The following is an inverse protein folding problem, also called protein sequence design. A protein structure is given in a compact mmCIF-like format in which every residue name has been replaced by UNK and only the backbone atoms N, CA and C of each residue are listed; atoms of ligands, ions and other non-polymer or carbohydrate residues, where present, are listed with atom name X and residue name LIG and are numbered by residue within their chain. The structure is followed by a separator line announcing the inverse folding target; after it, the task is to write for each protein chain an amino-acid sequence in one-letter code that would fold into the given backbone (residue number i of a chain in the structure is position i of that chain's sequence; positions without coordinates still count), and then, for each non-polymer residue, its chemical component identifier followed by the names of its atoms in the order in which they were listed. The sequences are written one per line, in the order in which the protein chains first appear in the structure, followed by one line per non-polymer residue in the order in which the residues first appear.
data_IF_039513833790
#
_entry.id   IF_039513833790
#
_cell.length_a   1.000
_cell.length_b   1.000
_cell.length_c   1.000
_cell.angle_alpha   90.00
_cell.angle_beta   90.00
_cell.angle_gamma   90.00
#
_symmetry.space_group_name_H-M   'P 1'
#
loop_
_entity.id
_entity.type
_entity.pdbx_description
1 polymer ?
#
# COMPACT_ATOMS: atom_id res chain seq x y z
N UNK A 1 2.27 -9.96 -15.25
CA UNK A 1 2.26 -10.09 -14.30
C UNK A 1 1.61 -11.41 -13.20
N UNK A 2 1.25 -11.75 -14.16
CA UNK A 2 0.99 -13.69 -14.32
C UNK A 2 2.25 -14.26 -14.60
N UNK A 3 3.61 -14.09 -15.59
CA UNK A 3 4.22 -14.60 -15.53
C UNK A 3 5.36 -14.53 -14.93
N UNK A 4 5.55 -13.77 -14.02
CA UNK A 4 6.00 -13.09 -12.39
C UNK A 4 5.80 -14.54 -11.16
N UNK A 5 4.57 -14.24 -11.20
CA UNK A 5 4.00 -15.42 -9.84
C UNK A 5 4.38 -17.20 -10.42
N UNK A 6 4.61 -17.34 -11.71
CA UNK A 6 5.38 -18.54 -11.99
C UNK A 6 6.80 -18.56 -12.09
N UNK A 7 7.42 -17.88 -12.05
CA UNK A 7 8.92 -18.37 -11.75
C UNK A 7 9.62 -18.66 -10.77
N UNK A 8 10.57 -19.56 -10.59
CA UNK A 8 10.55 -20.86 -9.79
C UNK A 8 11.21 -19.75 -8.74
N UNK A 9 11.70 -18.57 -9.02
CA UNK A 9 12.19 -17.59 -8.16
C UNK A 9 11.17 -17.12 -7.02
N UNK A 10 10.23 -17.01 -7.47
CA UNK A 10 8.77 -16.32 -6.55
C UNK A 10 7.98 -17.77 -5.79
N UNK A 11 8.60 -18.65 -6.12
CA UNK A 11 7.88 -20.30 -5.32
C UNK A 11 8.65 -20.74 -4.40
N UNK A 12 9.88 -20.66 -4.33
CA UNK A 12 11.16 -21.08 -3.64
C UNK A 12 10.72 -20.50 -2.20
N UNK A 13 11.34 -20.78 -0.85
CA UNK A 13 11.39 -20.64 0.21
C UNK A 13 12.15 -21.14 0.56
N UNK A 14 13.25 -20.43 1.80
CA UNK A 14 14.31 -21.59 2.46
C UNK A 14 13.71 -22.25 3.47
N UNK A 15 13.59 -23.71 3.94
CA UNK A 15 12.79 -24.53 4.92
C UNK A 15 14.08 -23.75 6.22
N UNK A 16 12.98 -23.37 7.11
CA UNK A 16 13.14 -22.51 8.70
C UNK A 16 11.97 -23.64 9.29
N UNK A 17 11.44 -24.79 9.10
CA UNK A 17 10.58 -25.61 9.30
C UNK A 17 11.11 -26.32 10.77
N UNK A 18 12.62 -25.98 11.23
CA UNK A 18 13.32 -26.35 11.74
C UNK A 18 13.30 -25.57 13.07
N UNK A 19 12.78 -24.52 13.06
CA UNK A 19 13.01 -23.25 14.18
C UNK A 19 12.09 -23.62 15.16
N UNK A 20 11.86 -23.03 15.86
CA UNK A 20 10.86 -23.18 17.22
C UNK A 20 9.79 -21.80 16.36
N UNK A 21 9.55 -22.06 15.56
CA UNK A 21 8.13 -21.15 15.44
C UNK A 21 6.96 -21.81 16.35
N UNK A 22 5.93 -20.80 16.55
CA UNK A 22 4.70 -20.45 17.64
C UNK A 22 3.66 -21.41 16.46
N UNK A 23 2.66 -22.40 16.67
CA UNK A 23 1.56 -22.10 16.15
C UNK A 23 0.99 -20.74 16.33
N UNK A 24 0.58 -20.24 14.93
CA UNK A 24 0.02 -18.56 14.77
C UNK A 24 -0.68 -18.86 13.61
N UNK A 25 -1.93 -17.81 13.47
CA UNK A 25 -2.33 -17.29 12.42
C UNK A 25 -2.40 -15.81 12.76
N UNK A 26 -1.45 -15.08 11.39
CA UNK A 26 -1.67 -13.73 11.17
C UNK A 26 -2.75 -13.44 10.34
N UNK A 27 -3.15 -12.06 10.52
CA UNK A 27 -4.23 -11.47 9.21
C UNK A 27 -3.32 -10.55 8.96
N UNK A 28 -3.67 -10.73 7.22
CA UNK A 28 -2.90 -10.01 6.82
C UNK A 28 -3.93 -8.85 6.13
N UNK A 29 -3.71 -7.38 6.03
CA UNK A 29 -5.14 -6.79 5.26
C UNK A 29 -4.29 -5.89 4.23
N UNK A 30 -5.10 -5.19 3.14
CA UNK A 30 -5.01 -4.55 2.21
C UNK A 30 -6.21 -3.66 2.12
N UNK A 31 -5.81 -2.57 1.44
CA UNK A 31 -6.84 -1.89 0.98
C UNK A 31 -8.03 -1.96 -0.25
N UNK A 32 -7.00 -2.89 -1.21
CA UNK A 32 -7.66 -2.99 -2.93
C UNK A 32 -8.90 -3.95 -2.29
N UNK A 33 -9.28 -4.62 -3.83
CA UNK A 33 -10.35 -5.52 -3.72
C UNK A 33 -9.04 -6.90 -3.70
N UNK A 34 -10.58 -7.76 -3.34
CA UNK A 34 -9.77 -9.20 -3.36
C UNK A 34 -9.37 -9.88 -4.49
N UNK A 35 -9.56 -9.33 -5.48
CA UNK A 35 -8.82 -9.53 -7.49
C UNK A 35 -8.11 -8.90 -7.39
N UNK A 36 -7.24 -7.92 -6.14
CA UNK A 36 -6.07 -6.89 -6.88
C UNK A 36 -4.78 -7.71 -6.59
N UNK A 37 -3.95 -7.31 -7.22
CA UNK A 37 -2.43 -7.72 -7.39
C UNK A 37 -1.90 -7.67 -5.76
N UNK A 38 -2.40 -6.76 -4.90
CA UNK A 38 -1.97 -6.86 -3.34
C UNK A 38 -2.64 -7.68 -2.67
N UNK A 39 -3.88 -8.18 -3.12
CA UNK A 39 -4.31 -9.23 -2.35
C UNK A 39 -3.78 -10.94 -3.15
N UNK A 40 -3.23 -10.69 -3.99
CA UNK A 40 -2.47 -11.83 -4.58
C UNK A 40 -1.05 -11.99 -3.90
N UNK A 41 -0.49 -11.07 -3.53
CA UNK A 41 0.94 -10.63 -3.05
C UNK A 41 0.69 -10.95 -1.37
N UNK A 42 0.03 -10.88 -1.13
CA UNK A 42 -0.48 -11.57 0.47
C UNK A 42 -0.60 -13.24 0.29
N UNK A 43 -1.56 -13.55 -0.75
CA UNK A 43 -1.89 -15.09 -0.91
C UNK A 43 -0.60 -15.58 -1.23
N UNK A 44 0.19 -15.03 -1.89
CA UNK A 44 1.51 -15.78 -1.87
C UNK A 44 2.27 -15.45 -1.12
N UNK A 45 2.74 -14.92 -0.09
CA UNK A 45 3.26 -14.20 1.11
C UNK A 45 2.92 -15.22 1.92
N UNK A 46 1.47 -15.57 2.02
CA UNK A 46 0.88 -16.27 3.22
C UNK A 46 1.23 -18.39 2.68
N UNK A 47 1.10 -18.76 1.74
CA UNK A 47 1.57 -19.69 1.01
C UNK A 47 3.40 -20.17 1.40
N UNK A 48 4.29 -18.89 1.18
CA UNK A 48 5.50 -18.96 1.58
C UNK A 48 6.12 -19.16 2.87
N UNK A 49 5.11 -18.62 3.75
CA UNK A 49 5.49 -18.80 5.33
C UNK A 49 4.79 -19.78 6.21
N UNK A 50 3.57 -20.50 5.18
CA UNK A 50 3.05 -21.73 5.80
C UNK A 50 4.34 -22.84 4.92
N UNK A 51 4.88 -22.85 4.13
CA UNK A 51 5.88 -23.67 3.70
C UNK A 51 6.96 -23.11 4.14
N UNK A 52 7.26 -22.08 4.26
CA UNK A 52 9.06 -22.17 5.32
C UNK A 52 8.88 -22.91 6.92
N UNK A 53 7.60 -22.42 7.22
CA UNK A 53 7.82 -22.72 8.66
C UNK A 53 7.16 -24.16 8.60
N UNK A 54 6.66 -24.94 7.81
CA UNK A 54 6.12 -26.26 8.08
C UNK A 54 4.99 -26.39 8.15
N UNK A 55 4.10 -25.53 8.00
CA UNK A 55 2.68 -25.31 8.29
C UNK A 55 2.27 -24.61 9.94
N UNK A 56 3.41 -24.29 10.37
CA UNK A 56 2.85 -23.38 11.94
C UNK A 56 2.84 -22.09 11.56
N UNK A 57 2.53 -21.32 10.80
CA UNK A 57 2.43 -20.04 10.67
C UNK A 57 1.32 -19.94 9.70
N UNK A 58 0.41 -19.54 9.42
CA UNK A 58 -0.60 -19.61 8.49
C UNK A 58 -0.69 -18.14 8.53
N UNK A 59 -1.60 -17.32 7.19
CA UNK A 59 -2.17 -16.06 7.00
C UNK A 59 -3.13 -16.32 6.10
N UNK A 60 -4.19 -15.49 6.88
CA UNK A 60 -5.65 -14.95 6.39
C UNK A 60 -5.41 -13.40 5.59
N UNK A 61 -6.02 -13.39 4.63
CA UNK A 61 -5.99 -12.40 3.85
C UNK A 61 -7.27 -11.86 4.05
N UNK A 62 -7.59 -10.30 3.63
CA UNK A 62 -8.51 -9.83 4.32
C UNK A 62 -8.35 -8.43 3.47
N UNK A 63 -9.10 -7.94 2.16
CA UNK A 63 -9.40 -6.81 1.39
C UNK A 63 -9.91 -6.20 1.63
N UNK A 64 -9.60 -5.06 1.17
CA UNK A 64 -10.90 -3.80 1.44
C UNK A 64 -10.89 -2.99 2.72
N UNK A 65 -10.32 -3.60 3.47
CA UNK A 65 -9.82 -3.68 4.98
C UNK A 65 -11.07 -3.76 5.69
N UNK A 66 -11.55 -4.79 5.49
CA UNK A 66 -12.57 -5.73 5.98
C UNK A 66 -12.42 -5.32 7.44
N UNK A 67 -11.38 -6.05 8.04
CA UNK A 67 -11.49 -5.98 9.94
C UNK A 67 -11.70 -4.43 10.35
N UNK A 68 -11.40 -3.54 9.81
CA UNK A 68 -11.93 -2.12 10.11
C UNK A 68 -13.13 -1.27 8.82
N UNK A 69 -14.05 -2.32 8.39
CA UNK A 69 -15.36 -2.03 7.90
C UNK A 69 -14.74 -1.13 6.46
N UNK A 70 -13.73 -0.81 5.66
CA UNK A 70 -13.22 -0.62 5.01
C UNK A 70 -12.63 0.99 5.18
N UNK A 71 -12.29 1.02 6.41
CA UNK A 71 -11.43 2.15 6.74
C UNK A 71 -9.89 2.17 7.06
N UNK A 72 -9.32 2.87 5.28
CA UNK A 72 -8.14 2.42 5.73
C UNK A 72 -7.05 3.05 6.96
N UNK A 73 -7.52 4.14 7.73
CA UNK A 73 -6.92 4.74 8.42
C UNK A 73 -6.96 3.95 9.87
N UNK A 74 -8.31 3.43 10.00
CA UNK A 74 -8.19 2.54 11.26
C UNK A 74 -7.60 1.66 10.83
N UNK A 75 -6.93 0.52 9.20
CA UNK A 75 -6.32 -0.46 8.90
C UNK A 75 -5.58 -0.30 9.69
N UNK A 76 -4.46 0.72 9.58
CA UNK A 76 -2.86 1.26 9.43
C UNK A 76 -2.76 0.90 11.37
N UNK A 77 -3.67 1.66 12.08
CA UNK A 77 -4.22 1.92 13.78
C UNK A 77 -4.29 0.51 14.00
N UNK A 78 -4.98 -0.32 13.44
CA UNK A 78 -4.90 -2.01 13.56
C UNK A 78 -3.66 -2.87 13.59
N UNK A 79 -2.88 -2.54 12.71
CA UNK A 79 -1.63 -2.59 12.30
C UNK A 79 -0.69 -2.16 13.11
N UNK A 80 -0.74 -1.12 14.21
CA UNK A 80 0.15 -0.28 14.56
C UNK A 80 -0.41 -1.35 16.41
N UNK A 81 -1.02 -1.52 16.48
CA UNK A 81 -1.88 -2.03 17.68
C UNK A 81 -1.42 -3.87 17.59
N UNK A 82 -1.11 -4.26 16.72
CA UNK A 82 -1.10 -5.83 16.68
C UNK A 82 -1.99 -6.23 16.41
N UNK A 83 -3.40 -5.82 16.45
CA UNK A 83 -4.84 -6.64 16.83
C UNK A 83 -5.56 -5.88 16.23
N UNK A 84 -6.60 -6.18 14.95
CA UNK A 84 -6.68 -7.74 14.52
C UNK A 84 -5.46 -7.75 13.34
N UNK A 85 -4.86 -6.47 12.92
CA UNK A 85 -4.11 -6.76 11.85
C UNK A 85 -2.92 -7.08 12.34
N UNK A 86 -1.78 -8.27 11.68
CA UNK A 86 -0.46 -8.23 11.98
C UNK A 86 0.41 -8.05 11.24
N UNK A 87 -0.21 -7.73 9.74
CA UNK A 87 0.76 -7.73 8.49
C UNK A 87 -0.11 -7.15 7.61
N UNK A 88 0.27 -5.71 6.82
CA UNK A 88 -0.55 -5.34 5.63
C UNK A 88 0.16 -4.38 4.39
N UNK A 89 -0.54 -4.71 3.77
CA UNK A 89 0.10 -3.76 2.41
C UNK A 89 -1.14 -2.39 2.36
N UNK A 90 -0.59 -1.17 2.67
CA UNK A 90 -1.37 0.18 2.57
C UNK A 90 -0.58 1.15 1.98
N UNK A 91 -1.25 2.49 1.20
CA UNK A 91 -0.10 3.15 0.73
C UNK A 91 0.01 3.80 1.54
N UNK A 92 1.76 4.84 1.54
CA UNK A 92 2.09 5.66 2.20
C UNK A 92 1.21 7.25 2.36
N UNK A 93 0.57 7.32 1.59
CA UNK A 93 -0.44 7.80 1.56
C UNK A 93 -1.32 8.28 2.66
N UNK A 94 -1.75 7.41 3.07
CA UNK A 94 -2.57 6.75 4.73
C UNK A 94 -1.20 7.60 5.74
N UNK A 95 -0.75 6.25 5.66
CA UNK A 95 0.28 6.28 6.45
C UNK A 95 1.07 7.99 6.73
N UNK A 96 0.52 9.19 5.45
CA UNK A 96 0.45 11.00 6.09
C UNK A 96 -0.15 11.28 6.70
N UNK A 97 -1.47 10.61 7.67
CA UNK A 97 -1.89 11.38 7.96
C UNK A 97 -1.68 11.11 9.99
N UNK A 98 -1.00 10.19 10.11
CA UNK A 98 -0.08 9.79 11.24
C UNK A 98 1.28 10.56 11.18
N UNK A 99 2.01 10.54 9.99
CA UNK A 99 3.46 11.28 9.81
C UNK A 99 3.59 11.93 8.52
N UNK A 100 3.48 13.59 8.73
CA UNK A 100 3.70 14.09 7.09
C UNK A 100 5.12 13.63 6.83
N UNK A 101 6.04 13.11 7.52
CA UNK A 101 7.57 12.54 6.75
C UNK A 101 7.21 11.90 5.39
N UNK A 102 5.82 11.03 5.44
CA UNK A 102 5.65 9.99 4.27
C UNK A 102 4.66 10.73 3.30
N UNK A 103 4.25 12.30 3.20
CA UNK A 103 4.69 12.59 1.46
C UNK A 103 5.48 12.80 1.14
N UNK A 104 6.60 12.65 1.53
CA UNK A 104 8.21 13.26 0.76
C UNK A 104 7.93 12.68 -0.32
N UNK A 105 7.72 11.57 -0.65
CA UNK A 105 7.96 10.58 -1.85
C UNK A 105 6.66 10.13 -2.48
N UNK A 106 5.48 11.61 -2.22
CA UNK A 106 4.12 11.62 -3.08
C UNK A 106 4.01 12.93 -3.61
N UNK A 107 5.15 13.91 -3.45
CA UNK A 107 4.95 15.15 -4.08
C UNK A 107 5.10 14.72 -5.33
N UNK A 108 4.39 15.81 -6.10
CA UNK A 108 4.07 15.49 -7.75
C UNK A 108 5.47 16.19 -8.39
N UNK A 109 5.47 15.03 -9.60
CA UNK A 109 6.64 15.43 -10.48
C UNK A 109 8.12 14.82 -9.98
N UNK A 110 8.45 14.52 -8.86
CA UNK A 110 9.44 13.92 -7.94
C UNK A 110 10.18 12.61 -8.85
N UNK A 111 9.55 11.98 -9.79
CA UNK A 111 9.69 10.56 -10.58
C UNK A 111 9.70 11.10 -12.10
N UNK A 112 10.76 10.61 -12.58
CA UNK A 112 11.15 10.82 -14.31
C UNK A 112 10.49 9.60 -14.99
N UNK A 113 10.66 8.57 -13.87
CA UNK A 113 10.78 6.83 -14.40
C UNK A 113 10.07 6.06 -13.94
N UNK A 114 9.97 4.62 -13.76
CA UNK A 114 9.92 3.81 -12.81
C UNK A 114 11.39 3.13 -12.56
N UNK A 115 11.91 3.57 -13.56
CA UNK A 115 13.72 2.74 -13.08
C UNK A 115 14.06 4.44 -11.81
N UNK A 116 13.78 5.60 -12.42
CA UNK A 116 14.12 6.59 -11.08
C UNK A 116 13.57 6.31 -9.90
N UNK A 117 12.54 5.63 -9.68
CA UNK A 117 11.81 5.27 -8.62
C UNK A 117 11.96 4.22 -7.95
N UNK A 118 12.69 3.49 -8.50
CA UNK A 118 13.10 2.57 -8.03
C UNK A 118 14.30 2.64 -7.32
N UNK A 119 15.41 3.16 -7.88
CA UNK A 119 16.97 3.58 -7.37
C UNK A 119 16.17 4.73 -6.13
N UNK A 120 15.43 5.28 -6.31
CA UNK A 120 15.29 6.12 -4.95
C UNK A 120 14.48 5.05 -3.73
N UNK A 121 13.56 4.52 -4.32
CA UNK A 121 12.86 3.26 -2.94
C UNK A 121 14.21 2.42 -2.44
N UNK A 122 14.85 1.94 -3.44
CA UNK A 122 15.82 1.34 -3.03
C UNK A 122 17.29 1.82 -2.36
N UNK A 123 17.34 2.94 -2.50
CA UNK A 123 18.16 3.84 -1.99
C UNK A 123 17.66 4.78 -0.78
N UNK A 124 18.05 5.95 -0.39
CA UNK A 124 18.57 6.77 0.90
C UNK A 124 16.89 7.08 1.10
N UNK A 125 16.09 7.21 0.31
CA UNK A 125 14.46 7.52 0.73
C UNK A 125 13.76 6.48 1.20
N UNK A 126 13.91 5.35 0.70
CA UNK A 126 12.96 3.89 1.32
C UNK A 126 13.52 3.70 2.70
N UNK A 127 15.19 4.05 2.72
CA UNK A 127 15.63 3.54 3.92
C UNK A 127 15.13 4.28 5.28
N UNK A 128 14.91 5.60 4.63
CA UNK A 128 14.33 6.88 5.75
C UNK A 128 12.70 6.79 5.77
N UNK A 129 12.17 5.72 4.87
CA UNK A 129 10.66 5.31 5.19
C UNK A 129 10.49 3.83 6.41
N UNK A 130 11.47 3.21 6.33
CA UNK A 130 11.72 2.20 6.74
C UNK A 130 11.99 2.75 8.61
N UNK A 131 12.58 3.37 8.82
CA UNK A 131 13.32 4.03 9.80
C UNK A 131 12.04 4.36 10.29
N UNK A 132 11.46 5.63 9.64
CA UNK A 132 10.20 6.32 10.46
C UNK A 132 8.80 5.09 10.40
N UNK A 133 8.72 3.98 10.03
CA UNK A 133 7.71 3.08 10.32
C UNK A 133 7.90 2.38 11.53
N UNK A 134 9.76 2.47 12.05
CA UNK A 134 10.43 1.79 13.03
C UNK A 134 9.95 2.60 14.07
N UNK A 135 9.76 3.75 14.27
CA UNK A 135 9.29 4.73 15.09
C UNK A 135 7.99 4.39 15.38
N UNK A 136 7.37 3.84 14.91
CA UNK A 136 5.77 3.43 15.24
C UNK A 136 5.58 1.78 15.59
N UNK A 137 6.61 1.43 15.92
CA UNK A 137 6.92 -0.34 16.51
C UNK A 137 6.54 -0.85 14.68
N UNK A 138 6.85 -0.72 14.01
CA UNK A 138 6.46 -1.35 12.46
C UNK A 138 7.64 -1.99 11.93
N UNK A 139 7.69 -3.32 11.82
CA UNK A 139 9.15 -3.39 10.52
C UNK A 139 7.87 -3.28 8.82
N UNK A 140 8.97 -2.88 8.36
CA UNK A 140 8.82 -2.81 6.99
C UNK A 140 9.40 -3.47 6.32
N UNK A 141 8.86 -4.65 5.43
CA UNK A 141 9.05 -5.79 5.22
C UNK A 141 9.90 -5.13 3.62
N UNK A 142 8.97 -4.33 2.71
CA UNK A 142 9.27 -4.04 1.34
C UNK A 142 8.07 -2.84 0.99
N UNK A 143 8.59 -2.19 -0.19
CA UNK A 143 8.38 -1.04 -0.62
C UNK A 143 7.90 -1.17 -1.73
N UNK A 144 6.85 -1.31 -2.33
CA UNK A 144 5.90 -1.63 -3.69
C UNK A 144 5.38 -0.48 -4.65
N UNK A 145 6.16 -0.37 -5.85
CA UNK A 145 5.20 0.46 -6.68
C UNK A 145 3.78 0.27 -6.86
N UNK A 146 3.23 1.11 -6.60
CA UNK A 146 1.74 1.10 -7.29
C UNK A 146 1.69 2.18 -8.77
N UNK A 147 2.53 2.38 -9.04
CA UNK A 147 2.96 3.24 -10.29
C UNK A 147 2.45 4.44 -10.69
N UNK A 148 2.59 5.46 -11.85
CA UNK A 148 2.07 6.56 -11.82
C UNK A 148 0.60 6.85 -11.72
N UNK A 149 0.32 8.05 -11.14
CA UNK A 149 -1.12 8.55 -10.94
C UNK A 149 -1.51 9.09 -11.73
N UNK A 150 -2.50 8.41 -12.39
CA UNK A 150 -3.59 8.81 -13.94
C UNK A 150 -4.88 9.49 -13.22
N UNK A 151 -5.47 10.97 -14.31
CA UNK A 151 -6.07 11.17 -13.76
C UNK A 151 -7.58 10.98 -14.24
N UNK A 152 -8.87 10.24 -14.52
CA UNK A 152 -10.08 10.07 -14.98
C UNK A 152 -11.35 10.44 -14.78
N UNK A 153 -12.13 11.28 -15.90
CA UNK A 153 -13.24 11.88 -15.35
C UNK A 153 -14.22 11.49 -17.09
N UNK A 154 -15.06 11.68 -16.41
CA UNK A 154 -16.45 11.57 -17.84
C UNK A 154 -16.81 13.01 -18.11
N UNK A 155 -16.19 14.26 -17.65
CA UNK A 155 -16.79 15.41 -18.35
C UNK A 155 -15.90 15.96 -19.31
N UNK A 156 -14.73 15.92 -19.81
CA UNK A 156 -13.99 16.43 -20.45
C UNK A 156 -12.54 16.05 -21.02
N UNK A 157 -11.78 16.10 -21.97
CA UNK A 157 -9.88 15.79 -21.78
C UNK A 157 -9.71 17.28 -21.33
N UNK A 158 -8.85 16.20 -20.41
CA UNK A 158 -7.33 17.14 -19.20
C UNK A 158 -6.33 17.57 -20.22
N UNK A 159 -5.99 18.65 -20.52
CA UNK A 159 -4.54 19.01 -21.30
C UNK A 159 -3.81 19.44 -20.65
N UNK A 160 -4.45 20.76 -19.69
CA UNK A 160 -3.68 21.30 -19.06
C UNK A 160 -4.24 21.69 -17.46
N UNK A 161 -3.54 22.40 -16.55
CA UNK A 161 -3.99 22.96 -15.17
C UNK A 161 -5.54 23.50 -15.08
N UNK A 162 -5.52 24.44 -16.12
CA UNK A 162 -6.79 25.45 -16.36
C UNK A 162 -7.90 24.36 -16.44
N UNK A 163 -7.47 22.89 -17.08
CA UNK A 163 -8.68 22.17 -17.28
C UNK A 163 -8.94 21.08 -16.16
N UNK A 164 -8.57 21.38 -14.96
CA UNK A 164 -8.98 20.57 -13.91
C UNK A 164 -9.94 21.42 -13.31
N UNK A 165 -9.96 23.00 -13.46
CA UNK A 165 -11.22 23.78 -12.98
C UNK A 165 -13.07 23.06 -12.60
N UNK A 166 -13.16 23.28 -11.53
CA UNK A 166 -14.51 22.64 -10.80
C UNK A 166 -14.94 21.31 -11.20
N UNK A 167 -13.35 20.51 -11.55
CA UNK A 167 -14.03 18.75 -11.60
C UNK A 167 -13.91 18.62 -10.65
N UNK A 168 -15.06 17.98 -9.90
CA UNK A 168 -15.31 16.76 -8.95
C UNK A 168 -14.23 15.51 -9.02
N UNK A 169 -13.24 15.63 -7.81
CA UNK A 169 -11.82 14.52 -8.17
C UNK A 169 -12.24 13.96 -6.50
N UNK A 170 -12.29 12.68 -6.74
CA UNK A 170 -11.99 11.54 -5.95
C UNK A 170 -10.64 11.64 -4.95
N UNK A 171 -9.89 11.50 -4.24
CA UNK A 171 -8.62 11.50 -3.66
C UNK A 171 -8.64 10.57 -2.46
N UNK A 172 -7.47 9.61 -2.80
CA UNK A 172 -6.84 9.01 -0.73
C UNK A 172 -6.84 9.72 -0.06
N UNK A 173 -6.61 9.11 1.05
CA UNK A 173 -6.68 10.12 2.39
C UNK A 173 -5.37 10.51 2.51
N UNK A 174 -4.95 11.32 1.72
CA UNK A 174 -3.66 12.18 1.97
C UNK A 174 -4.31 13.97 1.57
N UNK A 175 -3.64 15.10 2.82
CA UNK A 175 -3.95 16.18 2.77
C UNK A 175 -3.08 16.96 1.84
N UNK A 176 -2.27 16.39 1.38
CA UNK A 176 -1.13 16.67 0.13
C UNK A 176 -1.88 16.63 -0.99
N UNK A 177 -2.19 15.22 -1.39
CA UNK A 177 -3.10 15.20 -2.63
C UNK A 177 -4.60 16.23 -2.55
N UNK A 178 -5.10 16.37 -1.49
CA UNK A 178 -6.47 17.19 -1.28
C UNK A 178 -5.88 18.94 -1.94
N UNK A 179 -4.41 19.22 -1.36
CA UNK A 179 -4.37 20.64 -1.48
C UNK A 179 -3.58 20.39 -2.54
N UNK A 180 -3.11 19.61 -3.59
CA UNK A 180 -2.26 19.50 -4.79
C UNK A 180 -3.91 19.99 -5.72
N UNK A 181 -4.73 18.72 -5.80
CA UNK A 181 -5.89 19.12 -6.57
C UNK A 181 -6.60 20.56 -6.26
N UNK A 182 -7.41 21.17 -5.13
CA UNK A 182 -7.47 22.30 -5.04
C UNK A 182 -6.54 23.57 -5.80
N UNK A 183 -5.44 23.64 -5.50
CA UNK A 183 -4.44 24.39 -6.13
C UNK A 183 -4.66 24.38 -7.35
N UNK A 184 -4.73 23.41 -7.86
CA UNK A 184 -5.26 23.05 -9.74
C UNK A 184 -6.76 23.33 -10.06
N UNK A 185 -7.55 23.88 -8.83
CA UNK A 185 -8.86 24.35 -9.26
C UNK A 185 -10.21 23.12 -9.27
N UNK A 186 -9.68 21.82 -8.89
CA UNK A 186 -10.12 20.89 -8.71
C UNK A 186 -11.12 21.13 -6.96
N UNK A 187 -12.30 20.62 -7.08
CA UNK A 187 -13.41 20.40 -6.46
C UNK A 187 -12.78 18.73 -5.53
N UNK A 188 -11.93 18.92 -4.92
CA UNK A 188 -11.00 17.36 -4.46
C UNK A 188 -12.17 16.87 -2.94
N UNK A 189 -12.50 15.59 -2.87
CA UNK A 189 -12.68 14.84 -1.85
C UNK A 189 -11.94 13.61 -1.64
N UNK A 190 -12.09 13.61 0.15
CA UNK A 190 -11.36 12.62 0.61
C UNK A 190 -12.68 11.45 0.59
N UNK A 191 -11.75 10.47 -0.28
CA UNK A 191 -12.33 8.89 0.55
C UNK A 191 -12.05 7.57 0.51
N UNK A 192 -12.35 6.85 0.87
CA UNK A 192 -11.95 5.39 1.03
C UNK A 192 -11.87 4.42 -0.34
N UNK A 193 -11.23 3.81 -0.51
CA UNK A 193 -11.20 2.91 -1.33
C UNK A 193 -12.08 2.24 -2.06
N UNK A 194 -12.53 1.77 -0.59
CA UNK A 194 -13.76 0.83 -0.79
C UNK A 194 -14.91 1.39 -1.25
N UNK A 195 -15.42 2.77 -0.95
CA UNK A 195 -16.42 3.64 -1.06
C UNK A 195 -16.32 4.25 -2.81
N UNK A 196 -15.01 3.88 -3.42
CA UNK A 196 -15.32 4.56 -4.79
C UNK A 196 -15.77 4.31 -6.03
N UNK A 197 -16.25 2.25 -6.10
CA UNK A 197 -17.00 2.02 -6.83
C UNK A 197 -18.25 1.83 -6.20
#
# INVERSE_FOLDING_TARGET
LVDLFTKDSFNTVEDYSNLDWPETTWNFACSTTETSTWADGGRKFGELMEKATGGKVKVNIYAADQLTNGNQSEGIQALMNGDPVQISMHSNLIYSAFDPRFNVVSLPFVYDSYDDADAKFDGEAGEKLKEILGEYGLHCMGIAENGFREITNSKHEIKSVDDMKNLKVRVAGSNLLMECYKRWGADATNMNWSETY
#
